data_IF_793047818475
#
_entry.id   IF_793047818475
#
_cell.length_a   1.000
_cell.length_b   1.000
_cell.length_c   1.000
_cell.angle_alpha   90.00
_cell.angle_beta   90.00
_cell.angle_gamma   90.00
#
_symmetry.space_group_name_H-M   'P 1'
#
loop_
_entity.id
_entity.type
_entity.pdbx_description
1 polymer ?
#
# COMPACT_ATOMS: atom_id res chain seq x y z
N UNK A 1 15.86 -19.89 14.27
CA UNK A 1 14.67 -18.98 15.34
C UNK A 1 13.76 -18.36 14.21
N UNK A 2 12.51 -19.03 14.43
CA UNK A 2 11.27 -18.81 14.05
C UNK A 2 10.97 -17.59 12.68
N UNK A 3 10.58 -17.86 11.68
CA UNK A 3 9.98 -17.18 10.23
C UNK A 3 8.65 -17.44 9.88
N UNK A 4 8.07 -17.94 10.60
CA UNK A 4 6.87 -19.07 9.64
C UNK A 4 5.15 -18.71 10.13
N UNK A 5 5.11 -17.44 10.16
CA UNK A 5 4.14 -16.67 10.79
C UNK A 5 3.80 -15.46 9.93
N UNK A 6 3.39 -15.37 8.66
CA UNK A 6 2.92 -14.06 8.10
C UNK A 6 1.38 -13.44 7.81
N UNK A 7 0.20 -13.59 8.52
CA UNK A 7 -0.76 -13.26 8.28
C UNK A 7 -1.29 -13.34 9.92
N UNK A 8 -1.60 -11.65 10.10
CA UNK A 8 -2.24 -11.50 11.76
C UNK A 8 -4.01 -11.50 10.80
N UNK A 9 -4.31 -12.87 11.54
CA UNK A 9 -6.09 -13.00 11.33
C UNK A 9 -6.74 -12.32 12.05
N UNK A 10 -6.34 -11.54 13.38
CA UNK A 10 -7.47 -10.69 13.93
C UNK A 10 -6.66 -9.70 15.44
N UNK A 11 -7.02 -9.57 16.01
CA UNK A 11 -6.61 -8.04 17.08
C UNK A 11 -8.34 -8.05 17.80
N UNK A 12 -7.60 -8.57 19.35
CA UNK A 12 -8.70 -8.80 20.03
C UNK A 12 -8.02 -8.16 21.34
N UNK A 13 -8.40 -6.71 21.69
CA UNK A 13 -7.93 -6.17 22.73
C UNK A 13 -6.36 -5.58 22.65
N UNK A 14 -5.24 -6.57 23.14
CA UNK A 14 -3.98 -6.33 23.28
C UNK A 14 -3.46 -7.64 22.41
N UNK A 15 -4.32 -8.58 21.59
CA UNK A 15 -3.94 -9.75 21.91
C UNK A 15 -3.99 -10.19 20.14
N UNK A 16 -2.84 -10.33 19.72
CA UNK A 16 -2.67 -10.29 18.25
C UNK A 16 -2.51 -11.92 17.81
N UNK A 17 -3.82 -12.75 17.09
CA UNK A 17 -4.01 -14.00 16.44
C UNK A 17 -3.04 -14.23 15.25
N UNK A 18 -2.23 -15.11 15.10
CA UNK A 18 -1.46 -15.37 13.87
C UNK A 18 -1.62 -16.97 12.95
N UNK A 19 -1.76 -16.97 11.62
CA UNK A 19 -1.93 -17.96 11.08
C UNK A 19 -0.73 -17.98 10.41
N UNK A 20 -0.10 -19.39 9.85
CA UNK A 20 0.19 -19.92 8.79
C UNK A 20 -0.75 -18.98 7.36
N UNK A 21 0.36 -18.85 6.50
CA UNK A 21 -0.03 -17.93 4.87
C UNK A 21 -0.48 -19.48 4.20
N UNK A 22 -0.31 -20.78 4.57
CA UNK A 22 -0.49 -21.90 3.63
C UNK A 22 -1.95 -21.83 4.45
N UNK A 23 -3.03 -22.37 4.08
CA UNK A 23 -4.51 -22.83 4.40
C UNK A 23 -4.42 -24.07 4.74
N UNK A 24 -3.57 -24.92 4.34
CA UNK A 24 -3.56 -26.24 4.57
C UNK A 24 -2.76 -26.65 5.99
N UNK A 25 -2.38 -25.29 6.53
CA UNK A 25 -1.07 -25.60 7.67
C UNK A 25 -2.16 -25.69 9.01
N UNK A 26 -1.95 -25.91 9.94
CA UNK A 26 -2.22 -26.24 11.19
C UNK A 26 -1.73 -24.97 12.12
N UNK A 27 -0.56 -24.62 11.78
CA UNK A 27 0.22 -23.45 12.43
C UNK A 27 -0.83 -22.81 13.01
N UNK A 28 -0.61 -22.20 14.14
CA UNK A 28 -1.01 -20.80 15.06
C UNK A 28 -0.24 -20.47 15.94
N UNK A 29 0.08 -19.16 16.16
CA UNK A 29 0.66 -18.71 17.15
C UNK A 29 -0.24 -17.58 17.55
N UNK A 30 0.10 -17.27 19.28
CA UNK A 30 -0.45 -15.52 19.78
C UNK A 30 0.95 -15.02 20.75
N UNK A 31 0.08 -13.77 19.96
CA UNK A 31 1.04 -12.72 20.67
C UNK A 31 0.44 -11.48 21.82
N UNK A 32 1.01 -11.36 23.03
CA UNK A 32 0.10 -10.62 23.52
C UNK A 32 0.70 -9.29 23.96
N UNK A 33 0.18 -8.36 23.61
CA UNK A 33 1.03 -6.68 23.41
C UNK A 33 2.22 -6.87 22.57
N UNK A 34 3.12 -6.66 22.95
CA UNK A 34 4.94 -6.28 22.71
C UNK A 34 5.52 -7.59 22.85
N UNK A 35 5.03 -8.69 23.17
CA UNK A 35 6.00 -9.94 23.20
C UNK A 35 6.07 -10.66 22.21
N UNK A 36 7.11 -10.93 22.10
CA UNK A 36 7.44 -12.08 20.85
C UNK A 36 6.22 -12.95 20.91
N UNK A 37 6.10 -13.51 19.43
CA UNK A 37 4.71 -14.54 19.08
C UNK A 37 5.10 -15.80 19.65
N UNK A 38 4.16 -16.45 20.49
CA UNK A 38 4.15 -17.37 21.24
C UNK A 38 3.27 -18.44 20.22
N UNK A 39 4.42 -19.84 20.27
CA UNK A 39 3.65 -20.81 18.98
C UNK A 39 2.74 -21.55 19.86
N UNK A 40 1.39 -21.69 19.19
CA UNK A 40 0.26 -22.86 20.07
C UNK A 40 0.18 -23.74 19.35
N UNK A 41 0.77 -24.03 18.03
CA UNK A 41 0.23 -25.14 16.95
C UNK A 41 1.66 -25.83 16.43
N UNK A 42 2.56 -26.30 15.83
CA UNK A 42 3.36 -26.69 15.19
C UNK A 42 2.71 -26.16 13.57
N UNK A 43 4.04 -26.31 12.44
CA UNK A 43 4.09 -26.06 11.33
C UNK A 43 3.55 -27.87 10.91
N UNK A 44 3.07 -28.25 9.94
CA UNK A 44 3.15 -29.41 9.04
C UNK A 44 3.90 -29.68 7.75
N UNK A 45 4.78 -28.36 7.53
CA UNK A 45 5.62 -28.05 6.59
C UNK A 45 6.85 -27.29 7.24
N UNK A 46 7.80 -27.78 6.00
CA UNK A 46 9.29 -26.59 6.18
C UNK A 46 8.73 -25.19 5.99
N UNK A 47 9.09 -24.91 6.38
CA UNK A 47 9.70 -23.34 5.87
C UNK A 47 10.78 -22.96 4.38
N UNK A 48 10.14 -22.24 3.60
CA UNK A 48 10.44 -22.31 1.82
C UNK A 48 11.15 -20.81 2.11
N UNK A 49 12.53 -21.16 2.79
CA UNK A 49 13.08 -19.85 2.78
C UNK A 49 13.35 -18.83 1.41
N UNK A 50 13.26 -19.46 0.14
CA UNK A 50 13.68 -18.47 -0.76
C UNK A 50 12.19 -18.09 -1.60
N UNK A 51 11.02 -18.91 -0.74
CA UNK A 51 9.50 -17.70 -1.36
C UNK A 51 9.60 -17.16 -0.28
N UNK A 52 10.22 -16.70 0.74
CA UNK A 52 10.09 -16.07 1.79
C UNK A 52 11.26 -14.69 1.64
N UNK A 53 12.22 -14.87 0.97
CA UNK A 53 13.11 -14.01 0.43
C UNK A 53 12.50 -12.99 -0.68
N UNK A 54 12.08 -13.74 -1.45
CA UNK A 54 11.28 -13.59 -2.79
C UNK A 54 10.27 -12.65 -2.45
N UNK A 55 9.57 -12.91 -1.33
CA UNK A 55 8.24 -11.65 -0.55
C UNK A 55 8.27 -10.68 -0.21
N UNK A 56 9.85 -11.13 1.11
CA UNK A 56 10.57 -9.75 1.42
C UNK A 56 10.93 -8.57 0.25
N UNK A 57 11.86 -9.12 -0.88
CA UNK A 57 12.08 -8.34 -1.65
C UNK A 57 10.91 -7.80 -2.83
N UNK A 58 9.86 -8.63 -3.18
CA UNK A 58 8.69 -7.48 -3.43
C UNK A 58 8.41 -6.64 -2.58
N UNK A 59 8.05 -7.16 -0.94
CA UNK A 59 7.34 -5.79 -0.05
C UNK A 59 8.55 -4.34 -0.58
N UNK A 60 10.14 -5.07 -0.15
CA UNK A 60 11.06 -3.63 -0.65
C UNK A 60 10.67 -3.08 -1.88
N UNK A 61 10.84 -3.50 -2.91
CA UNK A 61 10.20 -2.96 -4.11
C UNK A 61 9.01 -2.37 -3.85
N UNK A 62 8.26 -2.76 -3.36
CA UNK A 62 6.45 -1.92 -2.84
C UNK A 62 7.08 -0.33 -1.98
N UNK A 63 7.76 -0.64 -1.29
CA UNK A 63 8.58 0.62 -0.18
C UNK A 63 9.18 1.16 -1.40
N UNK A 64 9.96 0.80 -2.23
CA UNK A 64 11.53 1.77 -3.00
C UNK A 64 10.22 2.19 -4.07
N UNK A 65 9.36 1.30 -4.34
CA UNK A 65 8.89 2.57 -5.43
C UNK A 65 7.87 3.44 -4.99
N UNK A 66 8.21 4.50 -5.58
CA UNK A 66 7.42 6.15 -4.96
C UNK A 66 6.05 6.09 -5.44
N UNK A 67 5.32 4.99 -5.13
CA UNK A 67 3.89 5.45 -5.16
C UNK A 67 4.06 6.79 -5.74
N UNK A 68 3.74 6.95 -7.23
CA UNK A 68 3.54 7.90 -7.91
C UNK A 68 2.62 8.98 -7.68
N UNK A 69 2.87 10.06 -7.38
CA UNK A 69 2.03 11.23 -6.59
C UNK A 69 1.44 11.51 -7.79
N UNK A 70 1.53 11.18 -9.29
CA UNK A 70 1.64 11.73 -10.59
C UNK A 70 -0.25 11.49 -10.58
N UNK A 71 -0.43 12.97 -10.43
CA UNK A 71 -1.89 13.21 -10.64
C UNK A 71 -2.85 12.94 -12.01
N UNK A 72 -1.44 13.09 -13.65
CA UNK A 72 -1.80 12.20 -14.64
C UNK A 72 -2.19 11.08 -14.23
N UNK A 73 -1.52 10.12 -13.63
CA UNK A 73 -1.90 8.92 -13.78
C UNK A 73 -2.93 8.30 -12.88
N UNK A 74 -3.50 9.18 -12.06
CA UNK A 74 -4.45 9.26 -11.19
C UNK A 74 -5.79 9.57 -12.07
N UNK A 75 -5.53 10.55 -12.47
CA UNK A 75 -6.80 11.52 -13.48
C UNK A 75 -6.93 10.45 -14.57
N UNK A 76 -6.14 9.91 -15.17
CA UNK A 76 -6.42 8.65 -16.22
C UNK A 76 -7.31 7.46 -15.95
N UNK A 77 -6.30 7.46 -14.82
CA UNK A 77 -7.57 5.77 -13.85
C UNK A 77 -8.74 6.17 -13.60
N UNK A 78 -8.76 7.37 -13.75
CA UNK A 78 -10.49 7.85 -12.84
C UNK A 78 -11.30 8.13 -14.11
N UNK A 79 -10.49 8.61 -15.47
CA UNK A 79 -11.05 8.54 -16.43
C UNK A 79 -11.54 7.38 -17.27
N UNK A 80 -10.47 7.01 -16.87
CA UNK A 80 -10.96 5.10 -18.07
C UNK A 80 -11.81 4.31 -16.54
N UNK A 81 -11.80 4.84 -15.94
CA UNK A 81 -13.14 4.09 -14.73
C UNK A 81 -14.35 4.24 -15.10
N UNK A 82 -14.71 5.98 -15.24
CA UNK A 82 -15.78 6.65 -15.58
C UNK A 82 -16.07 6.07 -17.10
N UNK A 83 -15.52 6.18 -18.24
CA UNK A 83 -15.56 5.42 -19.56
C UNK A 83 -15.93 3.60 -19.35
N UNK A 84 -15.75 2.87 -18.03
CA UNK A 84 -15.53 1.62 -18.47
C UNK A 84 -14.72 0.67 -18.87
N UNK A 85 -13.57 1.55 -19.14
CA UNK A 85 -11.95 0.75 -19.67
C UNK A 85 -12.80 0.41 -21.57
N UNK A 86 -13.59 1.44 -21.91
CA UNK A 86 -13.81 1.36 -22.88
C UNK A 86 -12.88 1.71 -23.98
N UNK A 87 -12.75 0.69 -25.27
CA UNK A 87 -11.07 1.40 -26.27
C UNK A 87 -11.18 2.49 -27.18
N UNK A 88 -13.04 2.44 -27.66
CA UNK A 88 -13.20 3.77 -28.32
C UNK A 88 -14.35 4.52 -27.29
N UNK A 89 -14.68 5.03 -26.84
CA UNK A 89 -15.95 5.76 -26.06
C UNK A 89 -16.39 6.29 -27.30
N UNK A 90 -17.75 5.97 -27.37
CA UNK A 90 -18.23 7.15 -28.27
C UNK A 90 -18.24 8.82 -27.19
N UNK A 91 -18.27 9.63 -28.27
CA UNK A 91 -17.90 11.40 -27.73
C UNK A 91 -18.88 11.87 -27.02
N UNK A 92 -20.08 11.22 -26.78
CA UNK A 92 -21.01 11.53 -25.68
C UNK A 92 -20.46 11.24 -24.33
N UNK A 93 -20.04 9.91 -24.56
CA UNK A 93 -19.56 9.47 -22.78
C UNK A 93 -18.27 10.33 -22.29
N UNK A 94 -17.74 10.71 -23.08
CA UNK A 94 -16.45 11.71 -22.93
C UNK A 94 -17.19 12.87 -22.27
N UNK A 95 -17.75 13.89 -23.00
CA UNK A 95 -18.56 14.59 -22.31
C UNK A 95 -19.28 14.47 -20.81
N UNK A 96 -20.05 13.62 -20.66
CA UNK A 96 -20.62 12.86 -19.23
C UNK A 96 -19.19 12.86 -18.46
N UNK A 97 -17.98 11.68 -18.97
CA UNK A 97 -16.79 11.74 -17.74
C UNK A 97 -16.11 13.10 -17.58
N UNK A 98 -16.40 14.38 -18.81
CA UNK A 98 -15.71 15.63 -18.33
C UNK A 98 -16.72 16.21 -17.38
N UNK A 99 -17.85 16.38 -17.60
CA UNK A 99 -18.75 16.95 -16.81
C UNK A 99 -19.27 15.95 -15.56
N UNK A 100 -18.86 15.08 -15.15
CA UNK A 100 -18.79 13.94 -13.96
C UNK A 100 -17.12 14.84 -13.02
N UNK A 101 -16.07 15.03 -14.29
CA UNK A 101 -14.71 15.11 -13.01
C UNK A 101 -15.12 16.23 -12.71
N UNK A 102 -15.58 17.66 -13.81
CA UNK A 102 -15.98 18.88 -13.04
C UNK A 102 -16.64 19.29 -11.98
N UNK A 103 -18.13 18.35 -11.94
CA UNK A 103 -18.64 18.37 -10.60
C UNK A 103 -17.98 17.86 -9.53
N UNK A 104 -17.36 16.46 -9.51
CA UNK A 104 -16.14 16.26 -8.83
C UNK A 104 -15.51 17.43 -8.22
N UNK A 105 -14.37 17.76 -8.85
CA UNK A 105 -13.42 18.91 -8.49
C UNK A 105 -14.43 20.20 -8.31
N UNK A 106 -15.25 20.40 -8.21
CA UNK A 106 -15.94 21.52 -7.95
C UNK A 106 -16.53 21.24 -6.74
N UNK A 107 -17.37 20.40 -6.22
CA UNK A 107 -17.77 19.56 -5.16
C UNK A 107 -16.38 19.56 -3.91
N UNK A 108 -15.06 19.34 -4.11
CA UNK A 108 -13.97 19.13 -3.57
C UNK A 108 -13.40 20.90 -3.13
N UNK A 109 -13.62 21.73 -4.49
CA UNK A 109 -13.31 22.99 -4.20
C UNK A 109 -14.36 24.20 -2.88
N UNK A 110 -14.90 23.95 -3.39
CA UNK A 110 -16.39 24.06 -2.69
C UNK A 110 -15.75 23.65 -0.86
N UNK A 111 -15.57 22.71 -0.76
CA UNK A 111 -15.43 22.27 0.46
C UNK A 111 -14.22 22.65 1.08
N UNK A 112 -13.11 23.13 0.30
CA UNK A 112 -12.01 23.55 1.01
C UNK A 112 -12.20 25.25 1.21
N UNK A 113 -12.80 25.74 0.41
CA UNK A 113 -13.32 26.91 0.79
C UNK A 113 -14.24 27.01 1.52
N UNK A 114 -14.96 26.49 1.81
CA UNK A 114 -16.58 26.89 2.97
C UNK A 114 -15.92 26.77 4.62
N UNK A 115 -15.08 25.35 4.51
CA UNK A 115 -14.30 24.57 5.87
C UNK A 115 -13.05 25.54 6.33
N UNK A 116 -12.61 26.86 5.57
CA UNK A 116 -11.21 26.91 5.34
C UNK A 116 -9.93 25.99 6.09
N UNK A 117 -10.38 24.99 6.56
CA UNK A 117 -9.26 23.89 6.64
C UNK A 117 -8.62 23.22 5.56
N UNK A 118 -7.59 23.86 5.02
CA UNK A 118 -6.73 23.29 3.79
C UNK A 118 -6.55 21.62 4.93
N UNK A 119 -7.16 20.28 4.27
CA UNK A 119 -7.03 19.64 4.83
C UNK A 119 -5.02 19.39 5.08
N UNK A 120 -4.68 19.24 5.25
CA UNK A 120 -2.98 19.04 5.76
C UNK A 120 -2.89 17.75 4.81
N UNK A 121 -2.67 17.36 3.98
CA UNK A 121 -1.99 16.70 2.86
C UNK A 121 -0.44 16.28 3.07
N UNK A 122 -0.49 16.21 4.73
CA UNK A 122 1.01 15.27 5.25
C UNK A 122 1.23 14.07 4.82
N UNK A 123 1.40 13.76 3.39
CA UNK A 123 2.49 13.09 3.38
C UNK A 123 3.70 13.89 3.26
N UNK A 124 4.39 14.36 4.43
CA UNK A 124 4.84 14.42 4.74
C UNK A 124 6.48 13.33 4.63
N UNK A 125 6.98 13.62 3.28
CA UNK A 125 8.46 12.83 3.47
C UNK A 125 9.01 13.69 4.79
N UNK A 126 9.30 12.56 6.17
CA UNK A 126 10.01 13.39 7.08
C UNK A 126 11.09 13.93 6.97
N UNK A 127 11.85 12.61 5.86
CA UNK A 127 13.19 13.00 5.41
C UNK A 127 13.63 12.83 3.58
N UNK A 128 12.81 13.66 3.04
CA UNK A 128 13.44 14.20 1.93
C UNK A 128 14.69 14.08 1.09
N UNK A 129 14.96 15.10 2.14
CA UNK A 129 16.24 15.88 2.14
C UNK A 129 17.47 14.35 2.53
N UNK A 130 17.47 13.72 3.39
CA UNK A 130 18.09 12.84 3.74
C UNK A 130 17.64 11.46 2.72
N UNK A 131 16.67 11.09 1.87
CA UNK A 131 16.51 10.45 0.85
C UNK A 131 17.34 10.84 -0.35
N UNK A 132 17.60 12.35 -0.33
CA UNK A 132 18.13 12.69 -1.68
C UNK A 132 19.69 12.21 -1.42
N UNK A 133 20.22 12.77 -0.47
CA UNK A 133 21.58 12.57 0.09
C UNK A 133 22.01 11.30 -0.03
N UNK A 134 21.02 10.21 0.33
CA UNK A 134 21.11 8.51 0.32
C UNK A 134 21.48 8.26 -1.28
N UNK A 135 20.61 8.68 -2.01
CA UNK A 135 20.37 8.67 -3.19
C UNK A 135 21.82 9.15 -3.91
N UNK A 136 22.12 10.22 -3.80
CA UNK A 136 23.71 10.79 -4.29
C UNK A 136 24.65 10.19 -3.94
N UNK A 137 24.92 9.56 -2.77
CA UNK A 137 25.66 8.65 -1.65
C UNK A 137 25.82 7.15 -2.90
N UNK A 138 24.56 6.90 -2.61
CA UNK A 138 24.98 5.34 -3.79
C UNK A 138 25.69 6.04 -5.26
N UNK A 139 25.10 7.10 -5.59
CA UNK A 139 25.74 7.52 -7.05
C UNK A 139 26.87 7.45 -7.09
N UNK A 140 27.80 8.47 -6.47
CA UNK A 140 28.98 8.37 -6.02
C UNK A 140 29.85 7.13 -5.93
N UNK A 141 29.22 6.14 -5.36
CA UNK A 141 29.97 4.94 -5.16
C UNK A 141 29.78 3.55 -6.00
N UNK A 142 29.31 3.85 -7.31
CA UNK A 142 29.03 3.31 -8.31
C UNK A 142 30.43 3.40 -8.84
N UNK A 143 31.24 2.52 -9.43
CA UNK A 143 32.23 2.21 -10.31
C UNK A 143 32.66 2.64 -11.39
#
# INVERSE_FOLDING_TARGET
>A
MRKDCRVAQGIVNTTVYWKCEDRSCPGRAIQYGSDQPGMKKPHNHSGDEDKCKVEEFKMDLKRLCHKTNNSLEGWHHRLNTDLNHIIHPHFYMFIRAIQNDYAYNSAISSRHTATGAIPSRKKLFVNRNARLHDLENRYKQQP
#
